data_IF_740091042303
#
_entry.id   IF_740091042303
#
_cell.length_a   1.000
_cell.length_b   1.000
_cell.length_c   1.000
_cell.angle_alpha   90.00
_cell.angle_beta   90.00
_cell.angle_gamma   90.00
#
_symmetry.space_group_name_H-M   'P 1'
#
loop_
_entity.id
_entity.type
_entity.pdbx_description
1 polymer ?
#
# COMPACT_ATOMS: atom_id res chain seq x y z
N UNK A 1 -19.58 -49.20 -56.41
CA UNK A 1 -18.18 -48.79 -55.49
C UNK A 1 -18.95 -47.75 -54.67
N UNK A 2 -19.69 -48.10 -53.30
CA UNK A 2 -20.25 -47.17 -52.85
C UNK A 2 -19.31 -46.91 -51.34
N UNK A 3 -18.77 -45.62 -50.82
CA UNK A 3 -17.86 -45.34 -49.96
C UNK A 3 -19.06 -44.36 -48.58
N UNK A 4 -18.80 -45.22 -47.88
CA UNK A 4 -20.05 -45.09 -46.65
C UNK A 4 -19.00 -44.28 -46.34
N UNK A 5 -19.80 -42.78 -46.00
CA UNK A 5 -18.74 -42.02 -44.61
C UNK A 5 -19.75 -41.15 -43.60
N UNK A 6 -19.39 -41.72 -42.28
CA UNK A 6 -19.56 -41.93 -41.42
C UNK A 6 -19.89 -40.46 -40.72
N UNK A 7 -20.92 -39.67 -40.20
CA UNK A 7 -20.55 -38.46 -39.65
C UNK A 7 -20.13 -38.53 -38.24
N UNK A 8 -19.01 -37.80 -37.87
CA UNK A 8 -18.55 -37.85 -37.02
C UNK A 8 -19.38 -36.76 -35.92
N UNK A 9 -19.66 -37.06 -34.63
CA UNK A 9 -19.96 -36.87 -33.20
C UNK A 9 -19.60 -35.29 -32.81
N UNK A 10 -20.23 -34.41 -33.24
CA UNK A 10 -19.63 -33.18 -32.00
C UNK A 10 -19.56 -33.49 -30.57
N UNK A 11 -18.37 -33.12 -29.98
CA UNK A 11 -18.65 -33.01 -28.37
C UNK A 11 -18.82 -32.07 -28.32
N UNK A 12 -19.94 -31.82 -26.95
CA UNK A 12 -20.85 -30.82 -26.15
C UNK A 12 -19.55 -29.74 -25.94
N UNK A 13 -19.21 -28.80 -25.96
CA UNK A 13 -18.38 -27.43 -25.89
C UNK A 13 -19.02 -27.22 -24.40
N UNK A 14 -18.53 -27.68 -23.27
CA UNK A 14 -19.05 -27.16 -21.66
C UNK A 14 -18.53 -25.52 -22.00
N UNK A 15 -19.28 -24.91 -22.02
CA UNK A 15 -19.74 -23.13 -22.12
C UNK A 15 -19.58 -23.00 -20.21
N UNK A 16 -18.21 -23.00 -19.85
CA UNK A 16 -18.42 -22.61 -18.75
C UNK A 16 -18.14 -21.07 -18.70
N UNK A 17 -18.57 -20.26 -18.43
CA UNK A 17 -18.68 -18.47 -17.97
C UNK A 17 -17.24 -18.56 -18.02
N UNK A 18 -16.24 -17.51 -18.33
CA UNK A 18 -14.91 -17.05 -18.39
C UNK A 18 -14.93 -16.46 -16.80
N UNK A 19 -14.30 -17.45 -16.27
CA UNK A 19 -13.92 -17.00 -14.85
C UNK A 19 -12.93 -15.17 -14.74
N UNK A 20 -13.57 -14.34 -14.47
CA UNK A 20 -12.77 -13.16 -14.67
C UNK A 20 -11.21 -13.00 -14.07
N UNK A 21 -10.36 -12.91 -15.29
CA UNK A 21 -9.07 -12.88 -15.06
C UNK A 21 -8.79 -11.99 -14.16
N UNK A 22 -8.12 -12.33 -13.06
CA UNK A 22 -7.72 -11.09 -12.23
C UNK A 22 -6.56 -10.20 -12.70
N UNK A 23 -6.95 -8.46 -13.02
CA UNK A 23 -5.67 -8.34 -13.92
C UNK A 23 -5.01 -7.37 -12.93
N UNK A 24 -3.77 -7.58 -12.84
CA UNK A 24 -3.17 -7.07 -11.95
C UNK A 24 -3.27 -5.60 -11.39
N UNK A 25 -3.75 -4.90 -12.50
CA UNK A 25 -4.03 -3.65 -12.13
C UNK A 25 -5.29 -3.08 -11.13
N UNK A 26 -6.18 -4.36 -11.30
CA UNK A 26 -7.55 -4.74 -10.39
C UNK A 26 -8.93 -3.99 -11.44
N UNK A 27 -8.41 -3.82 -12.66
CA UNK A 27 -9.52 -3.39 -12.78
C UNK A 27 -11.00 -3.78 -13.15
N UNK A 28 -11.14 -5.31 -13.38
CA UNK A 28 -12.28 -5.69 -13.60
C UNK A 28 -12.67 -5.74 -12.33
N UNK A 29 -12.35 -5.60 -10.74
CA UNK A 29 -13.00 -5.14 -9.67
C UNK A 29 -13.79 -4.01 -9.46
N UNK A 30 -12.78 -2.73 -10.42
CA UNK A 30 -13.48 -1.46 -10.25
C UNK A 30 -14.70 -0.77 -11.25
N UNK A 31 -15.05 -2.27 -12.09
CA UNK A 31 -16.21 -1.81 -13.23
C UNK A 31 -17.21 -2.48 -12.56
N UNK A 32 -18.55 -2.38 -13.31
CA UNK A 32 -19.78 -3.16 -13.49
C UNK A 32 -20.83 -2.92 -11.73
N UNK A 33 -21.75 -3.80 -11.68
CA UNK A 33 -22.46 -3.94 -10.50
C UNK A 33 -21.36 -4.34 -9.34
N UNK A 34 -21.92 -3.81 -8.06
CA UNK A 34 -21.31 -3.86 -6.87
C UNK A 34 -21.27 -5.62 -6.26
N UNK A 35 -20.57 -6.14 -5.62
CA UNK A 35 -20.38 -7.53 -5.87
C UNK A 35 -19.97 -8.14 -4.65
N UNK A 36 -20.81 -9.29 -3.94
CA UNK A 36 -20.47 -10.02 -2.77
C UNK A 36 -18.87 -9.78 -2.54
N UNK A 37 -18.23 -9.68 -1.25
CA UNK A 37 -17.19 -9.78 -0.65
C UNK A 37 -16.30 -8.13 -0.97
N UNK A 38 -17.26 -7.40 -1.81
CA UNK A 38 -16.44 -5.77 -2.10
C UNK A 38 -16.27 -4.64 -1.22
N UNK A 39 -15.46 -3.83 -1.17
CA UNK A 39 -15.39 -3.10 -0.05
C UNK A 39 -16.07 -2.36 -0.97
N UNK A 40 -17.11 -1.24 0.03
CA UNK A 40 -17.70 -0.01 -0.30
C UNK A 40 -17.98 0.65 0.87
N UNK A 41 -18.16 2.01 0.73
CA UNK A 41 -18.14 3.71 1.13
C UNK A 41 -19.15 3.39 0.69
N UNK A 42 -19.90 4.24 2.48
CA UNK A 42 -21.44 4.39 2.45
C UNK A 42 -21.27 6.29 2.95
N UNK A 43 -21.44 7.03 2.20
CA UNK A 43 -21.60 8.33 2.74
C UNK A 43 -22.95 8.49 3.00
N UNK A 44 -23.20 8.90 4.17
CA UNK A 44 -24.62 9.62 4.64
C UNK A 44 -24.93 10.98 4.43
N UNK A 45 -25.78 11.61 4.86
CA UNK A 45 -26.25 13.33 4.46
C UNK A 45 -25.90 14.14 4.88
N UNK A 46 -24.40 13.82 6.34
CA UNK A 46 -24.06 15.03 6.84
C UNK A 46 -22.39 14.41 6.23
N UNK A 47 -22.56 13.42 5.18
CA UNK A 47 -21.06 13.24 4.22
C UNK A 47 -19.85 12.58 5.56
N UNK A 48 -20.61 11.55 6.25
CA UNK A 48 -19.65 11.01 7.56
C UNK A 48 -19.57 9.42 6.73
N UNK A 49 -18.29 9.19 6.19
CA UNK A 49 -18.25 7.69 5.39
C UNK A 49 -18.24 6.66 6.60
N UNK A 50 -18.46 5.67 5.75
CA UNK A 50 -18.61 4.01 6.68
C UNK A 50 -18.06 3.22 5.77
N UNK A 51 -17.19 2.32 6.06
CA UNK A 51 -16.67 1.01 5.07
C UNK A 51 -17.13 -0.23 5.47
N UNK A 52 -18.16 -0.74 4.90
CA UNK A 52 -18.31 -1.89 4.66
C UNK A 52 -17.66 -2.92 3.87
N UNK A 53 -17.97 -4.33 4.02
CA UNK A 53 -17.79 -5.64 2.79
C UNK A 53 -18.96 -5.85 2.83
N UNK A 54 -19.33 -6.16 1.29
CA UNK A 54 -20.86 -6.53 1.09
C UNK A 54 -20.27 -8.09 1.47
N UNK A 55 -21.72 -8.55 2.06
CA UNK A 55 -21.68 -10.19 2.31
C UNK A 55 -23.48 -10.31 2.14
N UNK A 56 -23.16 -11.66 1.01
CA UNK A 56 -24.79 -11.87 1.37
C UNK A 56 -25.92 -12.27 2.36
N UNK A 57 -27.07 -11.78 2.94
CA UNK A 57 -27.82 -11.84 4.22
C UNK A 57 -27.32 -11.25 5.09
N UNK A 58 -25.84 -10.31 5.16
CA UNK A 58 -25.56 -9.83 5.89
C UNK A 58 -26.46 -8.06 6.24
N UNK A 59 -26.37 -7.19 7.59
CA UNK A 59 -27.00 -5.98 7.62
C UNK A 59 -26.23 -5.23 7.84
N UNK A 60 -26.12 -3.72 7.32
CA UNK A 60 -25.41 -2.85 7.87
C UNK A 60 -26.33 -2.48 9.05
N UNK A 61 -25.90 -1.86 10.61
CA UNK A 61 -26.50 -1.60 11.57
C UNK A 61 -25.71 -0.12 11.61
N UNK A 62 -26.98 0.82 11.79
CA UNK A 62 -26.75 2.64 12.68
C UNK A 62 -27.31 2.78 13.53
N UNK A 63 -27.02 3.50 14.46
CA UNK A 63 -27.87 4.69 15.72
C UNK A 63 -29.12 4.78 15.00
N UNK A 64 -29.09 4.85 13.14
CA UNK A 64 -30.36 5.49 12.95
C UNK A 64 -31.15 4.00 11.58
N UNK A 65 -31.24 2.86 12.38
CA UNK A 65 -31.62 1.73 11.46
C UNK A 65 -30.42 1.14 10.89
N UNK A 66 -31.03 0.56 9.97
CA UNK A 66 -30.21 -0.68 9.33
C UNK A 66 -30.37 -0.73 7.90
N UNK A 67 -29.71 -1.23 6.80
CA UNK A 67 -30.15 -1.85 5.80
C UNK A 67 -29.58 -3.39 5.50
N UNK A 68 -29.77 -4.25 4.57
CA UNK A 68 -29.20 -5.55 4.27
C UNK A 68 -28.31 -5.05 2.51
N UNK A 69 -27.16 -5.84 2.97
CA UNK A 69 -26.19 -5.75 2.23
C UNK A 69 -26.62 -6.53 0.81
N UNK A 70 -27.72 -7.00 0.40
CA UNK A 70 -28.43 -7.42 -0.55
C UNK A 70 -28.39 -6.60 -1.15
N UNK A 71 -29.50 -5.55 -0.87
CA UNK A 71 -29.62 -4.48 -1.80
C UNK A 71 -29.00 -3.48 -2.05
N UNK A 72 -27.11 -3.50 -1.99
CA UNK A 72 -26.26 -3.37 -2.69
C UNK A 72 -25.80 -4.18 -3.75
N UNK A 73 -25.80 -5.53 -3.74
CA UNK A 73 -25.19 -6.41 -4.13
C UNK A 73 -26.15 -6.55 -5.62
N UNK A 74 -25.54 -6.35 -6.64
CA UNK A 74 -26.35 -6.39 -7.99
C UNK A 74 -26.44 -5.01 -8.30
N UNK A 75 -26.53 -3.71 -7.22
CA UNK A 75 -26.75 -2.71 -7.82
C UNK A 75 -25.34 -2.17 -8.28
N UNK A 76 -26.12 -0.86 -9.42
CA UNK A 76 -24.95 -0.16 -9.87
C UNK A 76 -23.87 0.78 -8.59
N UNK A 77 -22.36 1.12 -8.85
CA UNK A 77 -22.04 1.83 -8.24
C UNK A 77 -22.91 3.09 -8.25
N UNK A 78 -23.10 4.05 -6.85
CA UNK A 78 -23.38 5.35 -6.86
C UNK A 78 -25.13 5.00 -6.72
N UNK A 79 -25.35 3.71 -6.68
CA UNK A 79 -26.61 3.92 -5.98
C UNK A 79 -26.81 4.35 -4.66
N UNK A 80 -28.14 4.88 -4.02
CA UNK A 80 -28.25 4.79 -2.98
C UNK A 80 -29.24 3.90 -2.31
N UNK A 81 -29.00 3.46 -1.03
CA UNK A 81 -29.73 2.91 0.01
C UNK A 81 -30.34 3.23 1.19
N UNK A 82 -31.53 2.93 1.36
CA UNK A 82 -32.18 4.07 3.02
C UNK A 82 -32.20 2.91 3.81
N UNK A 83 -32.00 3.19 4.98
CA UNK A 83 -31.62 2.53 6.46
C UNK A 83 -33.29 2.59 6.71
N UNK A 84 -33.82 1.59 7.50
CA UNK A 84 -35.00 1.51 8.01
C UNK A 84 -36.00 2.92 9.04
N UNK A 85 -34.86 3.50 9.05
CA UNK A 85 -34.53 4.86 10.25
C UNK A 85 -34.89 6.40 9.23
N UNK A 86 -35.02 5.79 7.82
CA UNK A 86 -35.18 7.04 6.85
C UNK A 86 -33.90 7.87 6.43
N UNK A 87 -32.86 7.34 6.86
CA UNK A 87 -31.16 7.98 6.37
C UNK A 87 -30.70 7.30 4.75
N UNK A 88 -30.91 7.98 3.72
CA UNK A 88 -29.88 7.93 2.49
C UNK A 88 -28.81 7.62 3.15
N UNK A 89 -27.83 6.53 2.15
CA UNK A 89 -26.33 6.34 2.28
C UNK A 89 -26.20 5.91 0.38
N UNK A 90 -25.41 6.83 -0.02
CA UNK A 90 -25.00 6.95 -0.83
C UNK A 90 -23.43 5.85 -0.82
N UNK A 91 -22.77 4.96 -2.00
CA UNK A 91 -22.43 3.62 -2.14
C UNK A 91 -21.51 4.15 -3.17
N UNK A 92 -20.49 3.61 -2.80
CA UNK A 92 -19.05 4.15 -3.97
C UNK A 92 -18.09 2.54 -3.25
N UNK A 93 -17.46 2.65 -4.49
CA UNK A 93 -16.13 1.88 -4.43
C UNK A 93 -14.95 2.74 -3.43
N UNK A 94 -14.24 3.12 -2.64
CA UNK A 94 -13.63 3.85 -2.17
C UNK A 94 -12.69 3.43 -3.43
N UNK A 95 -12.17 5.05 -3.35
CA UNK A 95 -10.58 5.50 -3.98
C UNK A 95 -9.56 5.00 -3.57
N UNK A 96 -8.17 4.30 -4.19
CA UNK A 96 -6.99 3.94 -3.23
C UNK A 96 -6.86 4.84 -2.18
N UNK A 97 -6.86 6.28 -2.18
CA UNK A 97 -6.75 7.16 -1.03
C UNK A 97 -7.99 7.33 -0.22
N UNK A 98 -9.03 6.34 0.16
CA UNK A 98 -10.14 6.08 0.91
C UNK A 98 -9.71 4.81 1.45
N UNK A 99 -9.08 3.89 0.42
CA UNK A 99 -8.77 2.61 1.27
C UNK A 99 -8.18 2.66 2.10
N UNK A 100 -6.37 3.63 2.07
CA UNK A 100 -5.43 4.02 2.67
C UNK A 100 -5.40 4.55 3.99
N UNK A 101 -6.90 5.23 3.94
CA UNK A 101 -6.91 6.27 5.12
C UNK A 101 -7.94 5.46 6.16
N UNK A 102 -8.81 4.11 5.26
CA UNK A 102 -9.63 3.84 6.42
C UNK A 102 -9.12 1.98 6.53
N UNK A 103 -8.25 1.47 5.80
CA UNK A 103 -7.54 0.44 6.36
C UNK A 103 -7.53 -0.32 7.63
N UNK A 104 -7.55 -1.50 8.02
CA UNK A 104 -6.59 -1.70 9.16
C UNK A 104 -5.45 -1.87 9.36
N UNK A 105 -4.78 -0.91 10.08
CA UNK A 105 -3.66 -0.59 10.73
C UNK A 105 -3.00 -1.18 11.58
N UNK A 106 -1.45 -1.87 11.47
CA UNK A 106 -1.01 -1.25 12.99
C UNK A 106 -0.10 -0.62 13.01
N UNK A 107 0.83 -0.11 12.00
CA UNK A 107 1.75 0.76 12.50
C UNK A 107 1.06 2.76 11.71
N UNK A 108 2.00 3.77 11.76
CA UNK A 108 1.60 4.54 10.50
C UNK A 108 1.85 4.25 8.94
N UNK A 109 1.31 4.97 8.26
CA UNK A 109 1.07 4.55 6.84
C UNK A 109 2.03 6.03 6.34
N UNK A 110 2.59 5.49 4.78
CA UNK A 110 2.80 6.67 4.15
C UNK A 110 1.39 7.29 3.68
N UNK A 111 1.03 8.44 3.59
CA UNK A 111 0.04 9.35 3.13
C UNK A 111 -0.49 9.24 2.02
N UNK A 112 -1.59 9.02 1.33
CA UNK A 112 -1.96 8.89 -0.59
C UNK A 112 -0.94 10.49 -0.76
N UNK A 113 -1.00 11.70 -0.43
CA UNK A 113 -0.36 12.69 -1.04
C UNK A 113 1.51 12.35 -1.22
N UNK A 114 1.75 11.61 0.11
CA UNK A 114 3.22 11.42 -0.26
C UNK A 114 3.82 10.13 -1.33
N UNK A 115 2.55 8.87 -1.40
CA UNK A 115 2.33 8.38 -1.95
C UNK A 115 2.62 8.67 -3.39
N UNK A 116 1.89 9.41 -3.46
CA UNK A 116 1.56 9.76 -5.12
C UNK A 116 3.20 10.61 -5.33
N UNK A 117 3.80 11.48 -4.68
CA UNK A 117 5.25 12.06 -4.63
C UNK A 117 6.14 10.47 -5.07
N UNK A 118 5.79 10.17 -4.16
CA UNK A 118 7.34 8.75 -4.46
C UNK A 118 7.09 8.13 -5.94
N UNK A 119 5.80 7.73 -5.82
CA UNK A 119 5.42 7.38 -7.39
C UNK A 119 5.66 8.45 -8.57
N UNK A 120 5.73 9.14 -8.48
CA UNK A 120 5.77 10.64 -9.68
C UNK A 120 7.33 10.85 -9.71
N UNK A 121 8.26 11.17 -8.31
CA UNK A 121 9.55 11.68 -8.09
C UNK A 121 10.56 10.81 -8.26
N UNK A 122 10.04 9.32 -7.82
CA UNK A 122 10.54 8.37 -7.84
C UNK A 122 10.57 7.66 -9.43
N UNK A 123 9.63 8.52 -10.54
CA UNK A 123 9.55 7.99 -11.76
C UNK A 123 9.24 6.31 -11.99
N UNK A 124 8.32 6.18 -10.99
CA UNK A 124 7.95 4.72 -11.04
C UNK A 124 6.57 4.52 -12.11
N UNK A 125 6.90 3.56 -13.49
CA UNK A 125 6.36 3.45 -14.18
C UNK A 125 6.07 1.96 -14.32
N UNK A 126 5.08 2.27 -15.92
CA UNK A 126 4.50 0.39 -16.36
C UNK A 126 5.63 -0.65 -16.57
N UNK A 127 6.00 -1.55 -16.10
CA UNK A 127 6.95 -2.45 -16.08
C UNK A 127 7.93 -2.48 -15.23
N UNK A 128 8.04 -1.11 -14.37
CA UNK A 128 9.29 -1.37 -13.66
C UNK A 128 9.61 -2.32 -12.81
N UNK A 129 10.77 -3.28 -12.27
CA UNK A 129 11.17 -3.77 -11.18
C UNK A 129 11.38 -3.08 -10.07
N UNK A 130 10.39 -3.51 -9.26
CA UNK A 130 10.74 -2.20 -7.65
C UNK A 130 11.24 -3.02 -6.75
N UNK A 131 11.61 -2.53 -6.07
CA UNK A 131 11.65 -3.37 -4.48
C UNK A 131 11.44 -2.52 -3.65
N UNK A 132 10.25 -2.98 -2.38
CA UNK A 132 9.97 -1.86 -1.34
C UNK A 132 10.53 -2.51 -0.13
N UNK A 133 11.10 -1.82 0.61
CA UNK A 133 11.10 -2.33 2.44
C UNK A 133 10.59 -1.07 3.57
N UNK A 134 10.01 -1.84 4.59
CA UNK A 134 9.59 -1.06 5.23
C UNK A 134 7.20 -0.96 4.98
N UNK A 135 7.25 -2.51 4.56
CA UNK A 135 5.95 -2.95 4.10
C UNK A 135 4.59 -1.99 4.99
N UNK A 136 4.73 -2.16 6.24
CA UNK A 136 3.81 -1.89 7.55
C UNK A 136 2.61 -2.79 7.24
N UNK A 137 1.74 -1.78 6.89
CA UNK A 137 0.66 -2.23 6.32
C UNK A 137 -0.12 -2.53 5.26
N UNK A 138 1.08 -2.05 4.29
CA UNK A 138 0.73 -2.07 3.05
C UNK A 138 0.50 -0.97 2.16
N UNK A 139 0.12 -0.02 2.86
CA UNK A 139 -0.56 1.81 1.98
C UNK A 139 -0.07 1.76 0.76
N UNK A 140 1.64 2.24 0.90
CA UNK A 140 2.38 2.20 -0.01
C UNK A 140 2.56 1.31 -0.76
N UNK A 141 2.64 0.07 -1.19
CA UNK A 141 2.33 -1.29 -1.41
C UNK A 141 1.69 -0.86 -2.52
N UNK A 142 0.31 -0.55 -2.22
CA UNK A 142 -0.57 -0.49 -2.92
C UNK A 142 -0.88 0.31 -4.46
N UNK A 143 -0.14 1.77 -3.74
CA UNK A 143 0.34 2.55 -5.14
C UNK A 143 1.65 1.83 -5.93
N UNK A 144 2.42 1.57 -5.35
CA UNK A 144 3.20 0.89 -5.80
C UNK A 144 2.48 -0.22 -6.88
N UNK A 145 2.34 -0.79 -6.44
CA UNK A 145 1.27 -2.41 -7.46
C UNK A 145 0.42 -1.66 -8.41
N UNK A 146 -0.33 -0.47 -8.47
CA UNK A 146 -1.08 0.32 -9.52
C UNK A 146 0.03 0.89 -10.15
N UNK A 147 0.91 1.35 -10.08
CA UNK A 147 2.56 2.12 -11.00
C UNK A 147 2.65 1.30 -11.56
N UNK A 148 3.65 0.14 -11.27
CA UNK A 148 4.07 -1.21 -11.97
C UNK A 148 3.29 -1.25 -12.62
N UNK A 149 2.15 -1.54 -12.58
CA UNK A 149 0.94 -2.17 -13.63
C UNK A 149 0.97 -4.14 -13.97
N UNK A 150 0.43 -4.49 -14.48
CA UNK A 150 0.55 -5.61 -15.33
C UNK A 150 1.91 -6.38 -15.91
N UNK A 151 3.08 -5.45 -16.20
CA UNK A 151 3.91 -5.71 -17.00
C UNK A 151 5.35 -5.41 -16.22
N UNK A 152 5.49 -4.99 -15.18
CA UNK A 152 5.64 -4.44 -13.44
C UNK A 152 5.95 -6.14 -12.82
N UNK A 153 6.76 -5.51 -11.62
CA UNK A 153 7.55 -6.32 -10.51
C UNK A 153 7.23 -5.63 -9.22
N UNK A 154 6.54 -5.86 -8.57
CA UNK A 154 7.08 -5.63 -6.82
C UNK A 154 7.58 -7.02 -6.01
N UNK A 155 8.56 -5.93 -5.38
CA UNK A 155 9.14 -7.23 -4.18
C UNK A 155 9.28 -6.17 -2.96
N UNK A 156 8.48 -6.64 -1.84
CA UNK A 156 8.35 -5.91 -0.46
C UNK A 156 9.33 -6.47 0.01
N UNK A 157 9.82 -5.97 1.18
CA UNK A 157 10.38 -7.14 1.96
C UNK A 157 10.38 -6.19 3.27
N UNK A 158 9.48 -6.78 4.42
CA UNK A 158 9.38 -6.62 5.77
C UNK A 158 9.41 -7.98 7.16
N UNK A 159 10.24 -6.61 7.59
CA UNK A 159 10.78 -7.69 9.23
C UNK A 159 10.16 -8.23 9.85
N UNK A 160 8.55 -7.88 9.73
CA UNK A 160 7.75 -7.99 11.27
C UNK A 160 6.80 -8.98 10.10
N UNK A 161 7.11 -10.59 10.66
CA UNK A 161 5.97 -11.25 9.80
C UNK A 161 4.61 -10.93 10.25
N UNK A 162 4.14 -10.04 11.46
CA UNK A 162 2.54 -9.53 11.88
C UNK A 162 2.22 -8.41 10.92
N UNK A 163 3.31 -7.62 10.66
CA UNK A 163 3.33 -6.68 9.54
C UNK A 163 2.73 -7.11 8.18
N UNK A 164 3.90 -8.14 7.88
CA UNK A 164 3.72 -8.22 6.41
C UNK A 164 1.99 -9.40 6.38
N UNK A 165 1.56 -9.89 7.60
CA UNK A 165 0.30 -10.39 7.25
C UNK A 165 -1.12 -9.72 7.30
N UNK A 166 -0.34 -8.17 7.81
CA UNK A 166 -1.22 -7.01 7.43
C UNK A 166 -1.42 -6.72 6.10
N UNK A 167 -0.39 -6.65 5.58
CA UNK A 167 0.02 -5.84 4.51
C UNK A 167 -0.59 -6.88 3.11
N UNK A 168 -0.49 -7.96 3.58
CA UNK A 168 -1.18 -9.25 2.74
C UNK A 168 -2.52 -8.67 2.76
N UNK A 169 -3.02 -8.93 3.87
CA UNK A 169 -4.59 -8.91 3.98
C UNK A 169 -5.79 -7.68 3.38
N UNK A 170 -4.75 -6.41 3.38
CA UNK A 170 -4.74 -5.14 2.94
C UNK A 170 -4.91 -5.16 1.18
N UNK A 171 -4.09 -5.45 1.13
CA UNK A 171 -3.32 -5.62 -0.71
C UNK A 171 -4.24 -6.43 -1.20
N UNK A 172 -4.76 -7.78 -0.63
CA UNK A 172 -5.35 -8.74 -1.61
C UNK A 172 -7.34 -8.41 -1.75
N UNK A 173 -7.54 -7.57 -0.06
CA UNK A 173 -8.72 -7.18 0.10
C UNK A 173 -8.98 -5.77 -0.91
N UNK A 174 -8.15 -5.02 -1.21
CA UNK A 174 -7.82 -4.02 -2.18
C UNK A 174 -8.38 -4.76 -3.48
N UNK A 175 -7.28 -5.22 -4.04
CA UNK A 175 -7.12 -5.57 -5.68
C UNK A 175 -7.80 -7.15 -5.76
N UNK A 176 -8.91 -7.81 -4.38
CA UNK A 176 -9.29 -8.95 -4.33
C UNK A 176 -9.33 -10.13 -4.83
N UNK A 177 -7.80 -10.56 -4.31
CA UNK A 177 -7.02 -11.29 -4.10
C UNK A 177 -5.67 -11.63 -4.42
N UNK A 178 -5.04 -12.32 -4.80
CA UNK A 178 -3.27 -12.23 -4.72
C UNK A 178 -2.90 -11.50 -5.79
N UNK A 179 -2.42 -9.95 -5.54
CA UNK A 179 -1.79 -9.95 -6.91
C UNK A 179 -0.68 -10.33 -7.16
N UNK A 180 -0.84 -10.82 -9.06
CA UNK A 180 0.57 -11.34 -9.20
C UNK A 180 1.61 -10.34 -9.87
N UNK A 181 1.89 -9.45 -10.00
CA UNK A 181 3.26 -8.76 -9.84
C UNK A 181 3.40 -8.53 -8.48
N UNK A 182 3.17 -8.65 -7.65
CA UNK A 182 3.59 -9.41 -6.21
C UNK A 182 4.36 -9.90 -5.43
N UNK A 183 5.58 -9.81 -4.45
CA UNK A 183 5.70 -11.22 -4.10
C UNK A 183 6.59 -10.19 -2.16
N UNK A 184 6.50 -10.54 -1.48
CA UNK A 184 6.78 -10.38 0.24
C UNK A 184 7.42 -11.88 0.80
N UNK A 185 8.56 -11.18 1.33
CA UNK A 185 10.18 -11.49 1.41
C UNK A 185 9.89 -11.36 3.00
N UNK A 186 9.57 -11.98 4.11
CA UNK A 186 10.33 -11.74 5.63
C UNK A 186 11.58 -11.67 5.80
N UNK A 187 12.08 -10.72 6.70
CA UNK A 187 13.46 -10.61 6.47
C UNK A 187 14.14 -9.11 6.84
N UNK A 188 15.23 -8.76 6.94
CA UNK A 188 16.11 -7.60 6.91
C UNK A 188 15.98 -7.20 5.32
N UNK A 189 16.37 -6.32 5.38
CA UNK A 189 16.66 -5.45 3.52
C UNK A 189 17.74 -6.09 3.43
N UNK A 190 19.04 -5.94 4.27
CA UNK A 190 20.42 -6.09 3.72
C UNK A 190 20.99 -7.76 3.47
N UNK A 191 20.05 -8.80 4.00
CA UNK A 191 19.92 -10.29 4.26
C UNK A 191 19.26 -10.51 3.07
N UNK A 192 17.98 -10.08 2.57
CA UNK A 192 17.05 -10.68 1.80
C UNK A 192 17.28 -10.18 0.22
N UNK A 193 17.37 -9.31 0.22
CA UNK A 193 17.65 -8.30 -1.42
C UNK A 193 18.78 -9.14 -1.85
N UNK A 194 19.66 -9.40 -1.75
CA UNK A 194 20.41 -10.44 -2.78
C UNK A 194 20.14 -11.65 -2.69
N UNK A 195 18.89 -12.20 -2.20
CA UNK A 195 18.55 -13.56 -2.95
C UNK A 195 17.00 -13.02 -3.51
N UNK A 196 16.57 -11.98 -3.88
CA UNK A 196 15.31 -12.26 -4.76
C UNK A 196 15.47 -10.83 -6.10
N UNK A 197 16.92 -10.51 -5.72
CA UNK A 197 17.26 -9.64 -7.35
C UNK A 197 18.54 -9.34 -7.52
N UNK A 198 19.00 -9.98 -9.01
CA UNK A 198 20.65 -10.11 -8.93
C UNK A 198 20.69 -8.67 -8.87
N UNK A 199 22.18 -8.77 -8.78
CA UNK A 199 23.05 -7.14 -9.24
C UNK A 199 22.86 -6.43 -10.49
N UNK A 200 22.41 -5.01 -9.92
CA UNK A 200 22.21 -3.77 -11.13
C UNK A 200 21.10 -4.41 -11.85
N UNK A 201 20.02 -5.34 -11.36
CA UNK A 201 18.68 -5.22 -11.90
C UNK A 201 17.57 -4.59 -11.40
N UNK A 202 17.35 -3.93 -10.32
CA UNK A 202 16.28 -3.07 -10.28
C UNK A 202 16.21 -2.07 -10.57
N UNK A 203 15.10 -1.14 -10.64
CA UNK A 203 14.92 0.22 -11.66
C UNK A 203 14.39 0.96 -10.39
N UNK A 204 13.81 0.64 -9.18
CA UNK A 204 13.88 1.48 -8.45
C UNK A 204 13.80 0.81 -7.06
N UNK A 205 13.91 1.19 -6.14
CA UNK A 205 13.90 1.18 -3.96
C UNK A 205 13.32 2.11 -3.94
N UNK A 206 11.83 1.64 -3.31
CA UNK A 206 11.45 2.22 -2.10
C UNK A 206 11.32 2.12 -0.47
N UNK A 207 12.33 2.80 0.54
CA UNK A 207 12.34 2.44 1.91
C UNK A 207 11.53 3.38 2.67
N UNK A 208 10.78 2.74 3.62
CA UNK A 208 10.03 3.62 4.29
C UNK A 208 10.29 2.70 5.86
N UNK A 209 11.43 3.13 6.65
CA UNK A 209 11.90 2.60 7.36
C UNK A 209 12.75 3.22 8.64
N UNK A 210 13.14 2.87 9.47
CA UNK A 210 13.91 3.91 10.40
C UNK A 210 14.69 4.29 10.47
N UNK A 211 15.56 3.65 10.07
CA UNK A 211 17.10 3.77 9.29
C UNK A 211 17.82 3.02 8.32
N UNK A 212 17.42 3.68 7.11
CA UNK A 212 17.67 3.19 5.57
C UNK A 212 19.13 3.23 5.49
N UNK A 213 19.97 4.57 6.12
CA UNK A 213 21.59 4.49 5.62
C UNK A 213 22.05 2.85 5.86
N UNK A 214 21.52 2.32 7.04
CA UNK A 214 22.28 1.15 7.04
C UNK A 214 22.02 0.10 6.04
N UNK A 215 21.05 0.14 4.77
CA UNK A 215 21.05 -0.35 3.63
C UNK A 215 21.61 -0.08 2.15
N UNK A 216 21.90 1.06 2.63
CA UNK A 216 22.48 1.87 1.26
C UNK A 216 23.97 1.06 0.64
N UNK A 217 24.61 0.09 0.90
CA UNK A 217 25.53 -0.77 0.20
C UNK A 217 24.53 -2.13 -0.41
N UNK A 218 23.81 -2.44 -0.06
CA UNK A 218 22.67 -3.74 -0.47
C UNK A 218 21.89 -2.87 -1.59
N UNK A 219 21.94 -1.83 -1.13
CA UNK A 219 20.38 -1.01 -2.17
C UNK A 219 21.58 -0.70 -3.74
N UNK A 220 22.56 0.07 -3.24
CA UNK A 220 23.25 0.41 -4.64
C UNK A 220 23.81 -0.65 -5.58
N UNK A 221 24.20 -1.96 -4.69
CA UNK A 221 24.30 -3.64 -5.47
C UNK A 221 23.54 -3.70 -6.01
N UNK A 222 22.07 -3.62 -5.61
CA UNK A 222 20.84 -3.80 -6.42
C UNK A 222 19.88 -3.45 -7.36
N UNK A 223 20.60 -1.72 -7.25
CA UNK A 223 20.02 -1.11 -8.10
C UNK A 223 20.84 -0.53 -9.47
N UNK A 224 20.03 -0.92 -10.83
CA UNK A 224 20.96 -0.92 -12.12
C UNK A 224 21.37 0.82 -11.86
N UNK A 225 22.47 0.94 -13.02
CA UNK A 225 22.91 1.95 -13.10
C UNK A 225 21.98 3.07 -13.62
N UNK A 226 21.51 4.46 -12.96
CA UNK A 226 20.64 5.38 -13.36
C UNK A 226 19.09 5.29 -12.39
N UNK A 227 18.96 4.02 -11.72
CA UNK A 227 18.22 3.35 -11.10
C UNK A 227 17.76 4.26 -10.02
N UNK A 228 16.48 4.75 -9.16
CA UNK A 228 16.67 5.49 -8.24
C UNK A 228 16.05 4.84 -6.86
N UNK A 229 16.71 5.06 -5.63
CA UNK A 229 16.25 5.20 -4.73
C UNK A 229 15.49 6.63 -3.71
N UNK A 230 14.22 5.70 -3.43
CA UNK A 230 13.75 6.87 -3.01
C UNK A 230 13.25 6.33 -1.30
N UNK A 231 13.18 7.49 -0.49
CA UNK A 231 13.14 7.21 1.17
C UNK A 231 12.26 8.01 1.62
N UNK A 232 11.21 7.40 2.78
CA UNK A 232 10.54 8.30 3.31
C UNK A 232 11.22 8.26 4.68
N UNK A 233 11.07 9.14 5.29
CA UNK A 233 11.83 9.39 6.95
C UNK A 233 11.02 10.48 7.71
N UNK A 234 10.89 9.99 9.05
CA UNK A 234 10.28 10.73 9.64
C UNK A 234 10.53 12.12 10.18
N UNK A 235 11.83 12.27 10.52
CA UNK A 235 12.48 13.42 11.08
C UNK A 235 13.29 13.82 10.34
N UNK A 236 13.65 15.25 10.12
CA UNK A 236 15.42 15.68 10.03
C UNK A 236 16.31 15.32 10.10
N UNK A 237 16.81 15.08 11.76
CA UNK A 237 17.75 14.16 12.24
C UNK A 237 17.83 12.85 10.59
N UNK A 238 16.71 11.88 10.63
CA UNK A 238 17.41 10.95 9.52
C UNK A 238 17.45 11.33 8.46
N UNK A 239 16.68 12.68 7.91
CA UNK A 239 16.86 12.94 6.88
C UNK A 239 18.15 13.41 6.40
N UNK A 240 19.16 14.24 7.43
CA UNK A 240 20.33 14.54 7.56
C UNK A 240 21.23 13.34 7.52
N UNK A 241 21.27 12.49 8.25
CA UNK A 241 22.01 11.21 8.53
C UNK A 241 22.15 10.48 7.11
N UNK A 242 21.01 9.84 6.56
CA UNK A 242 20.76 9.58 5.34
C UNK A 242 21.47 9.90 4.14
N UNK A 243 21.40 11.66 3.93
CA UNK A 243 22.09 12.36 3.26
C UNK A 243 23.64 12.93 3.37
N UNK A 244 24.16 12.64 4.44
CA UNK A 244 25.38 12.51 4.70
C UNK A 244 26.34 10.64 4.19
N UNK A 245 24.91 10.23 4.96
CA UNK A 245 25.40 8.48 4.62
C UNK A 245 25.89 8.18 2.91
N UNK A 246 24.94 8.45 1.92
CA UNK A 246 24.78 8.50 0.42
C UNK A 246 25.59 9.41 0.03
N UNK A 247 26.31 10.83 0.11
CA UNK A 247 27.48 11.21 -0.15
C UNK A 247 28.31 10.63 0.07
N UNK A 248 28.57 10.23 1.57
CA UNK A 248 29.72 9.40 2.02
C UNK A 248 30.40 7.98 1.15
N UNK A 249 29.08 6.95 0.81
CA UNK A 249 28.98 6.24 -0.20
C UNK A 249 29.18 6.47 -1.22
N UNK A 250 29.17 7.31 -2.14
CA UNK A 250 29.73 7.91 -3.56
C UNK A 250 29.39 7.49 -4.73
N UNK A 251 28.99 6.22 -4.77
CA UNK A 251 27.85 5.29 -5.40
C UNK A 251 26.56 6.36 -6.32
N UNK A 252 26.03 6.98 -5.35
CA UNK A 252 25.01 7.82 -5.85
C UNK A 252 25.13 9.85 -6.24
N UNK A 253 23.84 10.23 -6.52
CA UNK A 253 24.26 11.60 -7.23
C UNK A 253 23.64 12.39 -5.76
N UNK A 254 23.91 13.26 -6.26
CA UNK A 254 23.36 14.47 -5.09
C UNK A 254 21.70 14.41 -4.18
N UNK A 255 21.83 13.47 -3.27
CA UNK A 255 20.22 13.72 -2.33
C UNK A 255 19.35 14.75 -2.85
N UNK A 256 18.92 14.52 -3.49
CA UNK A 256 17.56 15.54 -3.41
C UNK A 256 16.14 15.21 -2.15
N UNK A 257 16.01 16.35 -1.29
CA UNK A 257 14.62 15.82 -0.59
C UNK A 257 13.90 17.21 -0.38
N UNK A 258 12.50 16.78 -0.12
CA UNK A 258 11.46 17.40 -0.02
C UNK A 258 10.39 17.02 0.71
N UNK A 259 9.16 17.56 1.28
CA UNK A 259 7.76 17.24 2.10
C UNK A 259 6.77 17.47 0.85
N UNK A 260 5.82 16.99 1.27
CA UNK A 260 4.71 17.94 0.73
C UNK A 260 3.20 17.68 1.55
N UNK A 261 2.51 19.21 1.19
CA UNK A 261 1.76 19.52 2.02
C UNK A 261 0.22 19.57 0.87
N UNK A 262 -0.78 19.25 1.70
CA UNK A 262 -2.50 19.12 1.11
C UNK A 262 -2.75 19.83 1.69
N UNK A 263 -4.11 21.04 1.57
CA UNK A 263 -4.84 21.84 1.95
C UNK A 263 -5.83 21.47 1.60
N UNK A 264 -7.06 21.09 1.95
CA UNK A 264 -8.34 21.13 1.69
C UNK A 264 -9.19 22.64 1.58
N UNK A 265 -10.44 22.63 1.25
CA UNK A 265 -11.17 24.02 0.98
C UNK A 265 -12.29 23.58 1.49
N UNK A 266 -13.45 24.21 2.19
CA UNK A 266 -14.27 24.14 2.39
C UNK A 266 -15.27 25.15 1.12
N UNK A 267 -16.16 24.46 0.61
CA UNK A 267 -16.91 24.35 -0.97
C UNK A 267 -18.15 24.49 -0.36
N UNK A 268 -18.98 25.90 -0.18
CA UNK A 268 -20.38 25.89 0.21
C UNK A 268 -21.45 27.11 -0.54
N UNK A 269 -21.75 27.30 -1.50
CA UNK A 269 -22.31 28.50 -2.59
C UNK A 269 -20.95 29.53 -2.67
N UNK A 270 -20.98 30.55 -1.92
CA UNK A 270 -20.00 31.79 -2.01
C UNK A 270 -19.00 32.03 -0.81
N UNK A 271 -18.98 30.53 0.07
CA UNK A 271 -18.29 30.43 1.18
C UNK A 271 -17.07 29.42 0.94
N UNK A 272 -16.41 30.23 -0.18
CA UNK A 272 -14.99 29.17 -0.31
C UNK A 272 -13.86 29.88 0.32
N UNK A 273 -13.63 28.45 1.40
CA UNK A 273 -12.14 28.72 2.38
C UNK A 273 -11.27 27.94 2.76
N UNK A 274 -10.28 27.85 3.21
CA UNK A 274 -9.53 26.30 3.28
C UNK A 274 -10.24 25.54 4.69
N UNK A 275 -10.21 25.05 4.64
CA UNK A 275 -10.09 23.70 6.40
C UNK A 275 -9.18 23.93 6.94
N UNK A 276 -9.73 24.31 8.15
CA UNK A 276 -9.62 24.61 9.37
C UNK A 276 -8.15 23.72 10.03
N UNK A 277 -8.46 22.49 9.70
CA UNK A 277 -7.50 21.36 9.81
C UNK A 277 -7.05 21.02 9.03
N UNK A 278 -5.56 20.84 8.75
CA UNK A 278 -4.57 20.18 7.93
C UNK A 278 -3.55 19.36 8.45
N UNK A 279 -3.44 18.44 7.80
CA UNK A 279 -2.20 17.43 7.75
C UNK A 279 -0.59 18.30 7.16
N UNK A 280 -0.04 18.74 7.93
CA UNK A 280 1.21 19.93 7.66
C UNK A 280 2.25 18.99 7.41
N UNK A 281 2.71 18.18 8.39
CA UNK A 281 3.71 17.62 8.11
C UNK A 281 3.25 16.05 8.75
N UNK A 282 3.99 15.39 7.72
CA UNK A 282 3.78 13.38 7.74
C UNK A 282 5.05 12.46 7.67
N UNK A 283 6.04 13.11 6.73
CA UNK A 283 7.45 13.11 6.75
C UNK A 283 7.93 13.46 5.55
N UNK A 284 9.48 13.02 5.43
CA UNK A 284 10.21 13.88 4.13
C UNK A 284 10.83 12.65 3.04
N UNK A 285 10.85 13.27 2.30
CA UNK A 285 10.88 12.30 1.35
C UNK A 285 12.18 12.46 0.80
N UNK A 286 13.30 11.65 0.16
CA UNK A 286 14.30 12.09 -0.46
C UNK A 286 14.47 10.88 -1.51
N UNK A 287 15.45 11.66 -2.59
CA UNK A 287 15.67 10.14 -4.15
C UNK A 287 16.99 11.03 -4.67
N UNK A 288 18.15 10.44 -5.40
CA UNK A 288 19.37 9.95 -5.29
C UNK A 288 19.33 9.18 -6.65
N UNK A 289 20.45 8.90 -7.18
CA UNK A 289 20.10 7.96 -8.61
C UNK A 289 21.16 7.49 -8.52
N UNK A 290 21.70 5.88 -8.51
CA UNK A 290 22.60 5.02 -8.67
C UNK A 290 23.32 5.47 -9.90
N UNK A 291 24.74 6.20 -9.89
CA UNK A 291 25.67 6.04 -11.11
C UNK A 291 25.96 4.55 -11.34
N UNK A 292 26.46 5.24 -12.83
CA UNK A 292 27.64 3.94 -13.17
C UNK A 292 28.55 3.01 -12.28
N UNK A 293 29.14 2.10 -12.47
CA UNK A 293 30.44 1.12 -11.77
C UNK A 293 31.82 1.82 -12.07
N UNK A 294 32.39 2.47 -11.12
CA UNK A 294 33.73 3.44 -11.15
C UNK A 294 33.71 4.77 -11.66
N UNK A 295 32.41 5.13 -11.30
CA UNK A 295 32.29 6.65 -11.82
C UNK A 295 32.09 7.53 -10.54
N UNK A 296 32.69 8.46 -10.56
CA UNK A 296 32.50 9.97 -8.58
C UNK A 296 31.82 10.54 -9.66
N UNK A 297 30.60 11.10 -8.86
CA UNK A 297 29.79 12.06 -9.20
C UNK A 297 31.04 13.11 -9.13
N UNK A 298 30.82 14.40 -10.32
CA UNK A 298 31.32 15.42 -9.87
C UNK A 298 31.32 16.40 -8.88
N UNK A 299 32.60 17.15 -8.16
CA UNK A 299 32.36 17.87 -7.37
C UNK A 299 31.61 18.99 -7.21
N UNK A 300 30.62 19.02 -6.31
CA UNK A 300 29.61 20.56 -6.25
C UNK A 300 30.24 21.50 -5.71
N UNK A 301 30.47 22.31 -6.02
CA UNK A 301 31.48 23.45 -5.27
C UNK A 301 30.36 23.88 -4.35
N UNK A 302 29.91 23.70 -3.09
CA UNK A 302 29.18 24.32 -2.67
C UNK A 302 29.80 24.76 -0.96
N UNK A 303 29.01 26.52 -0.62
CA UNK A 303 29.79 26.88 0.32
C UNK A 303 28.79 26.30 1.68
N UNK A 304 29.63 25.73 2.03
CA UNK A 304 29.42 25.08 3.89
C UNK A 304 28.05 26.26 4.35
N UNK A 305 27.11 25.21 4.88
CA UNK A 305 25.92 26.26 5.61
C UNK A 305 26.93 26.24 7.30
N UNK A 306 26.54 27.63 7.75
CA UNK A 306 27.15 27.61 9.10
C UNK A 306 26.23 26.32 10.32
N UNK A 307 26.75 25.98 10.69
CA UNK A 307 26.54 24.44 11.37
C UNK A 307 26.31 23.45 10.84
N UNK A 308 26.97 23.19 9.03
CA UNK A 308 26.57 21.80 8.73
C UNK A 308 27.16 20.65 9.27
N UNK A 309 27.70 20.64 10.44
CA UNK A 309 28.31 19.52 10.72
C UNK A 309 28.48 19.43 12.03
N UNK A 310 28.01 18.83 13.09
CA UNK A 310 27.94 18.18 14.55
C UNK A 310 29.94 18.30 14.61
N UNK A 311 29.77 19.30 15.54
CA UNK A 311 31.53 19.31 16.26
C UNK A 311 31.96 18.28 16.87
N UNK A 312 31.36 16.87 16.88
CA UNK A 312 31.93 15.82 18.23
C UNK A 312 31.54 14.72 17.18
N UNK A 313 30.25 14.43 16.26
CA UNK A 313 30.84 13.01 15.28
C UNK A 313 29.65 12.27 16.29
N UNK A 314 28.46 12.52 17.20
CA UNK A 314 28.13 11.88 18.37
C UNK A 314 27.04 10.87 17.34
N UNK A 315 26.97 9.73 17.79
CA UNK A 315 25.97 8.69 17.25
C UNK A 315 24.71 8.77 17.73
N UNK A 316 23.95 8.81 16.91
CA UNK A 316 22.38 8.89 17.21
C UNK A 316 21.94 7.89 17.77
N UNK A 317 20.70 8.43 18.84
CA UNK A 317 20.02 7.28 19.84
C UNK A 317 18.92 6.82 18.94
N UNK A 318 18.07 5.54 19.14
CA UNK A 318 17.30 5.45 18.65
C UNK A 318 15.91 5.91 18.32
N UNK A 319 15.81 6.91 20.14
CA UNK A 319 14.49 7.94 20.15
C UNK A 319 14.81 9.08 19.42
N UNK A 320 16.05 9.72 19.23
CA UNK A 320 16.42 10.98 18.23
C UNK A 320 16.03 9.77 16.99
N UNK A 321 16.30 8.95 16.44
CA UNK A 321 15.97 8.02 14.90
C UNK A 321 14.20 8.65 14.56
N UNK A 322 13.24 8.39 16.06
CA UNK A 322 11.92 8.47 15.76
C UNK A 322 11.35 6.90 16.44
N UNK A 323 11.86 6.34 16.49
CA UNK A 323 11.92 4.87 16.95
C UNK A 323 10.47 4.98 18.36
N UNK A 324 9.09 4.02 17.53
CA UNK A 324 7.99 3.75 18.13
C UNK A 324 7.50 2.79 18.24
N UNK A 325 7.71 1.96 19.42
CA UNK A 325 7.38 0.72 19.85
C UNK A 325 5.89 0.72 19.27
N UNK A 326 5.26 0.05 18.68
CA UNK A 326 3.61 -0.85 18.36
C UNK A 326 3.66 -1.49 19.32
N UNK A 327 2.49 -1.17 20.39
CA UNK A 327 2.04 -2.12 21.01
C UNK A 327 1.08 -3.32 20.62
N UNK A 328 1.74 -4.33 21.30
CA UNK A 328 1.21 -5.77 20.78
C UNK A 328 -0.50 -5.82 20.77
N UNK A 329 -1.12 -5.22 21.87
CA UNK A 329 -2.66 -4.78 21.89
C UNK A 329 -2.86 -4.46 20.58
N UNK A 330 -2.63 -2.94 20.40
CA UNK A 330 -2.87 -2.72 18.67
C UNK A 330 -2.47 -3.32 17.72
N UNK A 331 -1.46 -4.27 17.15
CA UNK A 331 -1.36 -5.24 16.40
C UNK A 331 -2.21 -6.81 16.65
N UNK A 332 -2.86 -7.07 17.77
CA UNK A 332 -3.94 -7.87 18.08
C UNK A 332 -5.28 -7.62 17.77
N UNK A 333 -5.50 -6.54 17.83
CA UNK A 333 -6.54 -5.53 17.59
C UNK A 333 -6.66 -5.64 16.06
N UNK A 334 -5.94 -5.28 15.84
CA UNK A 334 -6.00 -5.10 13.65
C UNK A 334 -5.86 -6.55 13.50
N UNK A 335 -5.03 -7.49 14.16
CA UNK A 335 -5.32 -8.91 13.50
C UNK A 335 -7.26 -9.73 13.70
N UNK A 336 -7.55 -9.04 14.89
CA UNK A 336 -9.23 -9.60 15.26
C UNK A 336 -9.99 -8.39 14.13
N UNK A 337 -9.31 -7.76 13.68
CA UNK A 337 -10.32 -6.72 12.76
C UNK A 337 -10.49 -7.56 11.30
N UNK A 338 -9.62 -8.12 11.08
CA UNK A 338 -8.84 -8.73 9.95
C UNK A 338 -9.75 -9.73 9.70
N UNK A 339 -9.57 -10.73 10.65
CA UNK A 339 -10.09 -12.04 10.94
C UNK A 339 -11.57 -11.83 11.12
N UNK A 340 -12.22 -10.86 11.41
CA UNK A 340 -14.01 -11.13 11.78
C UNK A 340 -14.23 -10.82 10.41
N UNK A 341 -13.29 -10.29 9.05
CA UNK A 341 -13.46 -10.12 8.01
C UNK A 341 -13.78 -11.62 7.10
N UNK A 342 -13.15 -12.47 7.46
CA UNK A 342 -12.75 -13.70 6.96
C UNK A 342 -13.65 -14.52 7.22
N UNK A 343 -14.80 -15.21 8.17
CA UNK A 343 -14.91 -16.19 8.68
C UNK A 343 -17.14 -15.83 8.78
N UNK A 344 -17.75 -16.83 7.64
CA UNK A 344 -18.67 -17.55 8.03
C UNK A 344 -18.75 -18.76 9.53
N UNK A 345 -19.34 -18.25 10.11
CA UNK A 345 -19.84 -19.39 11.14
C UNK A 345 -19.67 -20.62 10.46
N UNK A 346 -18.70 -21.10 11.61
CA UNK A 346 -18.24 -22.38 11.79
C UNK A 346 -17.59 -23.01 13.54
N UNK A 347 -18.24 -22.86 14.21
CA UNK A 347 -18.66 -22.92 15.57
C UNK A 347 -18.53 -24.65 15.72
N UNK A 348 -17.04 -25.27 15.94
CA UNK A 348 -17.38 -26.68 16.81
C UNK A 348 -18.06 -26.82 18.34
N UNK A 349 -19.62 -27.00 18.23
CA UNK A 349 -20.05 -27.51 19.68
C UNK A 349 -19.26 -28.53 20.46
N UNK A 350 -18.38 -28.11 21.52
CA UNK A 350 -17.39 -28.60 21.98
C UNK A 350 -18.28 -29.71 23.64
N UNK A 351 -17.91 -30.89 23.19
CA UNK A 351 -18.27 -31.83 23.89
C UNK A 351 -18.29 -31.45 25.89
N UNK A 352 -19.57 -31.57 26.33
CA UNK A 352 -19.09 -31.83 27.58
C UNK A 352 -18.74 -32.90 28.49
N UNK A 353 -17.79 -33.02 28.60
CA UNK A 353 -17.17 -34.18 29.66
C UNK A 353 -16.62 -34.02 30.98
N UNK A 354 -18.32 -34.30 31.66
CA UNK A 354 -18.34 -34.51 33.48
C UNK A 354 -17.39 -35.86 33.54
N UNK A 355 -16.80 -35.43 34.70
CA UNK A 355 -16.03 -36.51 35.27
C UNK A 355 -15.00 -36.29 36.57
N UNK A 356 -15.78 -36.46 38.12
CA UNK A 356 -15.30 -37.16 38.92
C UNK A 356 -14.26 -35.64 39.90
#
# INVERSE_FOLDING_TARGET
>A
MTTDSQPSASEPTDGGAPVPSITSTGAAQRRGLLREGERVQLTDTRGRLHTVTLAAGATFHTHKGYFRHDELIGAPEGSVVTSSGGVEYLALRPLLADAVLSMPRGAAVVYPKDAGQVVTMGDIYPGARVVEAGVGSGALTMSLLRAVGDGGSLHSIERREDFAAIARANVETFFGGPHPAWRLSIGDLADVLPTVAEPGTVDRVVLDMLAPWENVDAVARALAPGGVLVTYVATTTQLSRLAEDLRADGRFTEPQAWESMVRGWHLEGLAVRPQHRMIGHTGFLLTTRRMADGVAAPERRRRPAKGSYPADGAAWTPEELGERAVSDKKVRRVRRDLGATGRPDDAPEGEVLSGS
#
